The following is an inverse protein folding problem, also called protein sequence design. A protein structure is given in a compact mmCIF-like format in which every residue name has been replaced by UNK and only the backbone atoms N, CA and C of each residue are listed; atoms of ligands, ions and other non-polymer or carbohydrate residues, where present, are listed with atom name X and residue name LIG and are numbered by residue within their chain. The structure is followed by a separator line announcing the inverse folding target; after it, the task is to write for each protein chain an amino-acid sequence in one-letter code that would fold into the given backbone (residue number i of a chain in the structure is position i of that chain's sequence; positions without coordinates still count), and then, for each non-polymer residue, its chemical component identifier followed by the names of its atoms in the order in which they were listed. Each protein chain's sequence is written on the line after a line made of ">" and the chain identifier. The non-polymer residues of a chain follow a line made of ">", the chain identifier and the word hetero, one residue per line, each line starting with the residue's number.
data_IF_991304215094
#
_entry.id   IF_991304215094
#
_cell.length_a   1.000
_cell.length_b   1.000
_cell.length_c   1.000
_cell.angle_alpha   90.00
_cell.angle_beta   90.00
_cell.angle_gamma   90.00
#
_symmetry.space_group_name_H-M   'P 1'
#
loop_
_entity.id
_entity.type
_entity.pdbx_description
1 polymer ?
#
# COMPACT_ATOMS: atom_id res chain seq x y z
N UNK A 1 10.09 -12.48 28.64
CA UNK A 1 9.76 -13.95 27.84
C UNK A 1 9.11 -12.88 26.01
N UNK A 2 9.96 -13.13 25.31
CA UNK A 2 9.38 -12.53 23.67
C UNK A 2 8.10 -13.06 23.77
N UNK A 3 7.18 -12.20 23.78
CA UNK A 3 5.89 -13.32 22.99
C UNK A 3 5.58 -13.27 22.02
N UNK A 4 5.90 -14.85 21.34
CA UNK A 4 5.49 -14.76 19.99
C UNK A 4 3.99 -14.44 19.98
N UNK A 5 3.78 -14.22 18.50
CA UNK A 5 2.07 -13.86 18.41
C UNK A 5 1.94 -15.39 17.79
N UNK A 6 0.40 -14.82 18.22
CA UNK A 6 -0.04 -16.41 17.51
C UNK A 6 -0.84 -16.60 16.06
N UNK A 7 -0.54 -17.33 15.31
CA UNK A 7 -1.02 -16.85 13.64
C UNK A 7 -2.00 -16.12 13.10
N UNK A 8 -3.10 -16.48 14.03
CA UNK A 8 -4.45 -15.24 13.51
C UNK A 8 -3.54 -13.93 14.50
N UNK A 9 -3.53 -13.99 15.71
CA UNK A 9 -2.65 -12.45 15.90
C UNK A 9 -1.77 -11.66 14.39
N UNK A 10 -0.76 -12.48 14.01
CA UNK A 10 -0.26 -11.96 12.88
C UNK A 10 -0.67 -11.60 11.71
N UNK A 11 -1.61 -12.55 10.94
CA UNK A 11 -2.75 -12.02 9.85
C UNK A 11 -3.60 -10.87 10.10
N UNK A 12 -4.24 -10.67 11.89
CA UNK A 12 -4.96 -9.39 11.88
C UNK A 12 -4.05 -8.27 12.04
N UNK A 13 -2.47 -8.43 12.19
CA UNK A 13 -1.70 -7.27 11.94
C UNK A 13 -1.11 -7.34 10.68
N UNK A 14 -1.35 -8.17 9.79
CA UNK A 14 -0.93 -7.80 8.49
C UNK A 14 -2.01 -7.18 7.85
N UNK A 15 -3.65 -7.09 7.88
CA UNK A 15 -4.88 -6.86 7.52
C UNK A 15 -4.78 -5.40 7.86
N UNK A 16 -4.73 -5.09 9.11
CA UNK A 16 -4.25 -3.74 9.75
C UNK A 16 -3.28 -3.26 8.89
N UNK A 17 -2.08 -3.95 8.43
CA UNK A 17 -1.18 -2.94 7.68
C UNK A 17 -1.22 -3.05 6.39
N UNK A 18 -2.26 -3.43 6.03
CA UNK A 18 -2.83 -3.84 4.50
C UNK A 18 -3.29 -2.46 4.38
N UNK A 19 -4.26 -2.19 5.12
CA UNK A 19 -5.28 -1.42 5.03
C UNK A 19 -4.43 -0.01 5.03
N UNK A 20 -3.42 0.68 5.83
CA UNK A 20 -2.47 1.38 5.98
C UNK A 20 -2.04 2.11 4.80
N UNK A 21 -1.05 0.86 4.30
CA UNK A 21 -1.00 0.73 2.95
C UNK A 21 -1.25 1.47 2.05
N UNK A 22 -3.17 0.50 2.17
CA UNK A 22 -4.31 1.10 0.49
C UNK A 22 -4.29 2.43 1.21
N UNK A 23 -4.40 3.14 2.05
CA UNK A 23 -4.80 4.39 2.34
C UNK A 23 -3.66 5.21 1.99
N UNK A 24 -1.98 5.13 1.90
CA UNK A 24 -1.43 5.42 1.41
C UNK A 24 -1.72 5.72 -0.16
N UNK A 25 -1.51 4.64 -0.87
CA UNK A 25 -1.90 4.78 -2.35
C UNK A 25 -3.30 5.42 -2.63
N UNK A 26 -3.96 5.51 -2.07
CA UNK A 26 -4.92 6.10 -2.28
C UNK A 26 -4.83 7.59 -2.07
N UNK A 27 -4.03 8.45 -0.99
CA UNK A 27 -3.62 9.50 -0.79
C UNK A 27 -2.91 10.05 -1.95
N UNK A 28 -1.55 9.65 -2.51
CA UNK A 28 -1.07 9.81 -3.72
C UNK A 28 -1.45 9.24 -4.72
N UNK A 29 -2.62 8.87 -4.96
CA UNK A 29 -3.62 8.84 -6.02
C UNK A 29 -4.57 10.30 -6.02
N UNK A 30 -5.10 10.41 -4.82
CA UNK A 30 -5.94 11.60 -4.74
C UNK A 30 -4.80 12.79 -4.88
N UNK A 31 -3.82 12.92 -4.70
CA UNK A 31 -3.17 13.88 -4.89
C UNK A 31 -2.80 14.43 -6.34
N UNK A 32 -2.47 12.81 -7.02
CA UNK A 32 -2.07 13.14 -8.13
C UNK A 32 -3.57 13.67 -9.34
N UNK A 33 -4.20 13.51 -9.01
CA UNK A 33 -5.67 14.09 -8.88
C UNK A 33 -5.92 15.21 -9.38
N UNK A 34 -5.68 15.41 -8.15
CA UNK A 34 -5.07 17.29 -7.86
C UNK A 34 -4.68 17.91 -8.89
N UNK A 35 -2.88 17.41 -8.60
CA UNK A 35 -1.84 18.15 -9.34
C UNK A 35 -2.49 18.15 -10.97
N UNK A 36 -3.30 17.56 -11.32
CA UNK A 36 -3.83 16.86 -13.29
C UNK A 36 -5.28 18.07 -13.01
N UNK A 37 -5.72 18.37 -12.14
CA UNK A 37 -6.56 19.90 -12.13
C UNK A 37 -6.18 21.03 -11.81
N UNK A 38 -5.11 20.94 -10.88
CA UNK A 38 -4.41 22.21 -10.77
C UNK A 38 -3.33 23.11 -11.58
N UNK A 39 -2.69 21.95 -12.07
CA UNK A 39 -1.09 21.86 -12.92
C UNK A 39 -0.67 21.47 -13.96
N UNK A 40 -0.20 20.53 -14.20
CA UNK A 40 0.13 19.56 -15.67
C UNK A 40 -0.65 18.56 -15.82
N UNK A 41 -0.96 17.80 -16.38
CA UNK A 41 -1.67 16.58 -16.66
C UNK A 41 -0.54 15.27 -16.73
N UNK A 42 0.53 15.71 -17.17
CA UNK A 42 1.20 14.87 -17.68
C UNK A 42 2.16 14.38 -15.95
N UNK A 43 2.40 15.71 -15.24
CA UNK A 43 2.67 15.67 -13.69
C UNK A 43 1.44 14.75 -12.69
N UNK A 44 0.29 15.29 -13.08
CA UNK A 44 -0.58 14.28 -12.29
C UNK A 44 -0.99 13.07 -13.10
N UNK A 45 -0.46 12.43 -14.15
CA UNK A 45 -0.26 11.04 -14.38
C UNK A 45 0.54 10.19 -13.81
N UNK A 46 1.73 11.42 -13.72
CA UNK A 46 3.01 10.50 -12.95
C UNK A 46 2.81 10.19 -11.57
N UNK A 47 2.14 11.16 -10.86
CA UNK A 47 1.62 11.33 -9.79
C UNK A 47 1.11 9.82 -8.89
N UNK A 48 0.26 9.37 -10.34
CA UNK A 48 -1.18 8.38 -9.86
C UNK A 48 -0.39 7.02 -10.93
N UNK A 49 0.67 7.10 -11.45
CA UNK A 49 1.34 6.11 -11.53
C UNK A 49 2.05 5.53 -10.94
N UNK A 50 2.99 6.80 -10.10
CA UNK A 50 3.73 6.32 -9.05
C UNK A 50 3.05 5.54 -7.74
N UNK A 51 1.32 6.33 -7.55
CA UNK A 51 1.21 5.48 -6.48
C UNK A 51 0.52 4.20 -6.35
N UNK A 52 0.13 4.33 -8.13
CA UNK A 52 0.09 2.73 -8.40
C UNK A 52 0.98 1.41 -8.30
N UNK A 53 2.47 2.04 -8.59
CA UNK A 53 3.37 1.61 -8.27
C UNK A 53 4.04 1.09 -7.22
N UNK A 54 3.70 2.10 -6.13
CA UNK A 54 3.55 1.53 -4.40
C UNK A 54 2.81 0.41 -4.02
N UNK A 55 1.98 0.77 -4.77
CA UNK A 55 0.34 -0.09 -4.29
C UNK A 55 0.71 -1.99 -4.63
N UNK A 56 1.28 -1.64 -5.70
CA UNK A 56 1.37 -3.14 -6.64
C UNK A 56 2.76 -3.48 -5.62
N UNK A 57 3.62 -3.08 -5.46
CA UNK A 57 4.78 -3.37 -4.86
C UNK A 57 4.64 -4.02 -3.27
N UNK A 58 3.85 -3.03 -2.65
CA UNK A 58 3.12 -3.79 -1.37
C UNK A 58 2.43 -4.83 -1.19
N UNK A 59 1.62 -4.89 -2.65
CA UNK A 59 0.87 -6.26 -2.69
C UNK A 59 1.52 -7.67 -2.48
N UNK A 60 3.11 -7.34 -3.53
CA UNK A 60 3.46 -8.64 -4.27
C UNK A 60 4.60 -8.66 -2.89
N UNK A 61 4.78 -7.22 -1.81
CA UNK A 61 5.39 -7.71 -0.43
C UNK A 61 4.76 -8.82 0.54
N UNK A 62 3.66 -8.08 0.60
CA UNK A 62 2.50 -9.21 1.37
C UNK A 62 2.20 -10.62 1.01
N UNK A 63 2.10 -11.00 -0.46
CA UNK A 63 1.69 -11.94 -1.04
C UNK A 63 2.63 -12.82 -0.42
N UNK A 64 3.91 -12.02 -0.85
CA UNK A 64 5.72 -13.27 -0.19
C UNK A 64 5.64 -13.32 0.96
N UNK A 65 5.60 -12.59 1.61
CA UNK A 65 5.41 -12.56 3.54
C UNK A 65 4.39 -14.01 3.69
N UNK A 66 3.21 -13.98 3.20
CA UNK A 66 2.20 -14.49 3.71
C UNK A 66 1.59 -16.05 3.13
N UNK A 67 2.60 -16.26 2.07
CA UNK A 67 3.31 -17.79 1.35
C UNK A 67 4.56 -18.13 2.01
N UNK A 68 4.95 -17.41 2.64
CA UNK A 68 6.54 -18.06 3.36
C UNK A 68 5.94 -18.64 4.79
N UNK A 69 4.69 -18.16 5.40
CA UNK A 69 4.16 -18.33 7.01
C UNK A 69 3.00 -19.64 6.58
N UNK A 70 3.00 -21.08 6.30
CA UNK A 70 1.85 -22.00 6.64
C UNK A 70 1.43 -21.77 7.79
#
# INVERSE_FOLDING_TARGET
>A
MKKRLTQEQEFQIMKLVLDKFLWLGIGVMLFGLYQTINNQMTQGISWIVAGAFVLVLFIIMIIKHYEISP
#
